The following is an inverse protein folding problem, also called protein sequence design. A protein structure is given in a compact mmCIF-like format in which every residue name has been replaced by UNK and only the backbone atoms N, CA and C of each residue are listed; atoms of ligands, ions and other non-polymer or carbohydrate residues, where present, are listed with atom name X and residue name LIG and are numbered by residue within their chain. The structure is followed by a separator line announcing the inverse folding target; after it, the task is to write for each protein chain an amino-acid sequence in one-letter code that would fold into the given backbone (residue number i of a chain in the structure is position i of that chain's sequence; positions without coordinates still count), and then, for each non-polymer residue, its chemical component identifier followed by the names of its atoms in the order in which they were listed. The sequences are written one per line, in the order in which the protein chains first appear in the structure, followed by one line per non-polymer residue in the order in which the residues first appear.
data_IF_819239341085
#
_entry.id   IF_819239341085
#
_cell.length_a   1.000
_cell.length_b   1.000
_cell.length_c   1.000
_cell.angle_alpha   90.00
_cell.angle_beta   90.00
_cell.angle_gamma   90.00
#
_symmetry.space_group_name_H-M   'P 1'
#
loop_
_entity.id
_entity.type
_entity.pdbx_description
1 polymer ?
#
# COMPACT_ATOMS: atom_id res chain seq x y z
N UNK A 1 67.47 1.14 10.72
CA UNK A 1 66.03 0.20 11.03
C UNK A 1 65.06 0.86 11.57
N UNK A 2 63.89 0.45 11.13
CA UNK A 2 62.66 0.97 10.53
C UNK A 2 61.59 2.19 11.65
N UNK A 3 61.58 3.24 10.67
CA UNK A 3 60.47 4.15 11.25
C UNK A 3 59.03 3.58 11.55
N UNK A 4 58.19 3.67 12.02
CA UNK A 4 56.79 3.24 12.15
C UNK A 4 56.35 4.89 12.60
N UNK A 5 55.82 5.55 11.19
CA UNK A 5 54.72 6.58 11.64
C UNK A 5 53.43 5.65 11.23
N UNK A 6 52.77 5.63 12.57
CA UNK A 6 50.93 5.29 12.46
C UNK A 6 50.14 6.17 12.45
N UNK A 7 49.66 5.89 11.49
CA UNK A 7 48.61 7.42 10.12
C UNK A 7 47.52 6.70 10.96
N UNK A 8 46.78 7.33 12.02
CA UNK A 8 44.84 7.02 12.69
C UNK A 8 44.18 7.24 11.27
N UNK A 9 43.91 6.77 10.54
CA UNK A 9 42.79 7.31 9.46
C UNK A 9 41.65 7.28 9.86
N UNK A 10 40.90 8.74 10.69
CA UNK A 10 39.87 8.92 11.53
C UNK A 10 38.46 9.01 10.05
N UNK A 11 37.63 7.97 9.60
CA UNK A 11 36.48 7.56 8.91
C UNK A 11 35.50 8.40 9.67
N UNK A 12 35.65 9.63 9.40
CA UNK A 12 34.44 10.25 9.86
C UNK A 12 33.75 10.11 8.84
N UNK A 13 32.48 9.05 9.47
CA UNK A 13 31.20 8.66 8.46
C UNK A 13 30.05 9.86 8.59
N UNK A 14 30.46 10.66 7.51
CA UNK A 14 29.71 11.54 6.51
C UNK A 14 27.64 11.20 6.43
N UNK A 15 27.51 11.47 7.54
CA UNK A 15 26.13 11.01 7.70
C UNK A 15 25.42 12.19 6.70
N UNK A 16 25.07 11.26 5.23
CA UNK A 16 24.62 11.74 3.87
C UNK A 16 23.03 12.43 4.85
N UNK A 17 22.99 13.91 5.18
CA UNK A 17 21.45 13.97 5.63
C UNK A 17 20.19 13.19 4.29
N UNK A 18 19.62 12.62 4.57
CA UNK A 18 17.86 12.42 4.88
C UNK A 18 17.22 13.44 3.68
N UNK A 19 17.85 14.31 2.29
CA UNK A 19 17.31 15.34 2.11
C UNK A 19 15.98 14.61 1.35
N UNK A 20 14.50 15.11 2.80
CA UNK A 20 13.20 15.38 2.55
C UNK A 20 13.07 16.36 1.12
N UNK A 21 12.60 15.61 0.57
CA UNK A 21 12.37 16.20 -1.40
C UNK A 21 11.78 17.39 -1.46
N UNK A 22 10.60 18.68 -1.41
CA UNK A 22 10.08 18.86 -1.47
C UNK A 22 9.44 19.05 -2.81
N UNK A 23 8.88 18.79 -3.59
CA UNK A 23 7.78 18.25 -4.97
C UNK A 23 6.82 19.41 -4.85
N UNK A 24 6.95 20.04 -6.56
CA UNK A 24 5.87 20.56 -6.27
C UNK A 24 5.13 19.89 -7.46
N UNK A 25 3.70 19.82 -7.47
CA UNK A 25 2.72 18.55 -7.91
C UNK A 25 1.56 19.69 -8.41
N UNK A 26 0.75 19.26 -9.34
CA UNK A 26 -0.54 20.05 -9.07
C UNK A 26 -1.67 19.22 -10.01
N UNK A 27 -2.91 18.85 -9.46
CA UNK A 27 -3.93 17.87 -10.07
C UNK A 27 -5.48 18.41 -10.22
N UNK A 28 -6.18 18.30 -11.36
CA UNK A 28 -7.22 18.56 -11.47
C UNK A 28 -8.35 17.24 -11.00
N UNK A 29 -9.33 17.76 -10.60
CA UNK A 29 -11.40 16.89 -11.33
C UNK A 29 -11.81 18.38 -11.58
N UNK A 30 -12.32 17.58 -12.89
CA UNK A 30 -13.69 17.97 -13.43
C UNK A 30 -15.08 17.69 -13.03
N UNK A 31 -15.89 18.15 -12.73
CA UNK A 31 -17.31 17.99 -12.18
C UNK A 31 -18.23 18.87 -12.91
N UNK A 32 -19.66 17.72 -12.65
CA UNK A 32 -20.84 18.52 -12.73
C UNK A 32 -21.20 19.84 -12.26
N UNK A 33 -22.45 20.37 -12.91
CA UNK A 33 -22.80 21.67 -11.75
C UNK A 33 -23.65 21.30 -10.27
N UNK A 34 -24.13 20.20 -10.12
CA UNK A 34 -24.83 19.22 -8.99
C UNK A 34 -23.50 18.85 -7.75
N UNK A 35 -22.65 18.43 -8.12
CA UNK A 35 -21.18 17.96 -7.37
C UNK A 35 -20.79 19.29 -7.13
N UNK A 36 -20.74 19.72 -5.52
CA UNK A 36 -20.37 20.74 -4.53
C UNK A 36 -18.72 20.67 -5.04
N UNK A 37 -18.43 22.10 -5.37
CA UNK A 37 -17.10 22.68 -5.60
C UNK A 37 -16.09 22.33 -4.51
N UNK A 38 -16.53 22.29 -3.44
CA UNK A 38 -15.20 22.64 -1.90
C UNK A 38 -15.16 20.33 -1.97
N UNK A 39 -16.32 19.49 -2.39
CA UNK A 39 -15.71 17.71 -2.96
C UNK A 39 -15.15 17.95 -4.05
N UNK A 40 -15.42 18.17 -5.07
CA UNK A 40 -14.34 18.38 -6.38
C UNK A 40 -13.35 18.64 -5.92
N UNK A 41 -12.79 19.90 -5.42
CA UNK A 41 -11.18 20.40 -4.79
C UNK A 41 -10.77 19.47 -3.92
N UNK A 42 -11.36 18.91 -2.88
CA UNK A 42 -10.61 18.29 -2.10
C UNK A 42 -10.17 16.72 -2.69
N UNK A 43 -11.31 16.11 -4.14
CA UNK A 43 -10.94 14.99 -4.33
C UNK A 43 -9.44 15.64 -5.44
N UNK A 44 -9.54 16.47 -6.37
CA UNK A 44 -8.77 17.47 -6.53
C UNK A 44 -6.61 17.59 -5.75
N UNK A 45 -7.25 17.98 -4.84
CA UNK A 45 -6.13 18.33 -3.35
C UNK A 45 -5.51 16.72 -3.17
N UNK A 46 -6.37 15.47 -3.07
CA UNK A 46 -6.02 13.91 -2.54
C UNK A 46 -5.05 13.65 -3.61
N UNK A 47 -5.73 13.57 -5.01
CA UNK A 47 -5.26 13.49 -6.53
C UNK A 47 -3.35 14.01 -6.31
N UNK A 48 -3.50 15.35 -6.37
CA UNK A 48 -2.30 16.06 -5.97
C UNK A 48 -0.94 15.30 -4.92
N UNK A 49 -1.73 15.39 -4.24
CA UNK A 49 -0.64 14.64 -2.42
C UNK A 49 -0.14 12.94 -3.11
N UNK A 50 -1.60 12.39 -3.89
CA UNK A 50 -0.88 11.02 -4.65
C UNK A 50 0.21 10.78 -5.94
N UNK A 51 0.31 12.07 -6.31
CA UNK A 51 1.56 12.62 -7.44
C UNK A 51 2.37 12.64 -7.07
N UNK A 52 2.53 13.39 -5.62
CA UNK A 52 3.71 14.17 -4.96
C UNK A 52 4.38 12.48 -4.64
N UNK A 53 3.69 11.62 -4.04
CA UNK A 53 4.67 10.33 -3.67
C UNK A 53 4.90 9.84 -4.67
N UNK A 54 3.92 9.28 -5.96
CA UNK A 54 4.39 8.61 -7.06
C UNK A 54 5.66 9.40 -7.69
N UNK A 55 5.83 11.11 -7.92
CA UNK A 55 7.40 11.22 -8.31
C UNK A 55 8.33 11.31 -7.26
N UNK A 56 8.18 10.99 -6.40
CA UNK A 56 9.16 11.14 -5.74
C UNK A 56 9.72 9.09 -5.27
N UNK A 57 8.56 8.53 -5.26
CA UNK A 57 8.63 6.95 -5.21
C UNK A 57 9.11 6.19 -6.42
N UNK A 58 8.72 7.20 -7.77
CA UNK A 58 8.98 6.12 -9.04
C UNK A 58 7.75 5.59 -9.45
N UNK A 59 6.70 5.07 -8.82
CA UNK A 59 5.66 4.20 -9.16
C UNK A 59 4.92 4.34 -10.45
N UNK A 60 4.32 3.28 -10.81
CA UNK A 60 3.60 3.35 -12.01
C UNK A 60 2.45 2.78 -11.75
N UNK A 61 1.03 2.77 -11.66
CA UNK A 61 -0.14 2.23 -11.25
C UNK A 61 -0.06 0.70 -11.95
N UNK A 62 -0.42 -0.32 -11.36
CA UNK A 62 -0.17 -1.63 -12.11
C UNK A 62 -1.64 -1.45 -13.07
N UNK A 63 -1.59 -2.72 -13.68
CA UNK A 63 -3.10 -2.70 -14.63
C UNK A 63 -4.40 -3.34 -13.67
N UNK A 64 -3.87 -4.21 -12.09
CA UNK A 64 -4.78 -4.57 -11.65
C UNK A 64 -5.17 -3.57 -10.90
N UNK A 65 -4.40 -2.61 -10.32
CA UNK A 65 -4.77 -1.17 -9.24
C UNK A 65 -5.71 -0.52 -10.04
N UNK A 66 -5.99 -0.36 -11.99
CA UNK A 66 -6.47 0.69 -12.70
C UNK A 66 -7.84 -0.45 -12.94
N UNK A 67 -7.74 -1.72 -12.70
CA UNK A 67 -9.25 -2.61 -12.81
C UNK A 67 -9.86 -2.16 -11.39
N UNK A 68 -9.92 -2.15 -10.46
CA UNK A 68 -10.56 -2.11 -8.96
C UNK A 68 -11.59 -0.81 -9.45
N UNK A 69 -10.69 0.23 -9.54
CA UNK A 69 -11.03 1.45 -10.28
C UNK A 69 -12.26 1.29 -10.96
N UNK A 70 -11.95 0.53 -12.27
CA UNK A 70 -13.04 0.76 -13.44
C UNK A 70 -14.42 -0.34 -13.02
N UNK A 71 -14.66 -1.39 -12.57
CA UNK A 71 -16.05 -2.17 -11.98
C UNK A 71 -16.85 -1.53 -11.13
N UNK A 72 -16.10 -0.12 -10.25
CA UNK A 72 -17.09 -0.02 -8.86
C UNK A 72 -17.58 1.85 -10.29
N UNK A 73 -18.72 2.06 -10.32
CA UNK A 73 -19.58 3.49 -10.96
C UNK A 73 -19.72 4.50 -10.05
N UNK A 74 -18.87 4.37 -8.51
CA UNK A 74 -18.74 5.21 -7.69
C UNK A 74 -17.33 5.42 -7.62
N UNK A 75 -17.25 7.02 -7.94
CA UNK A 75 -16.00 7.61 -8.21
C UNK A 75 -15.55 7.90 -6.90
N UNK A 76 -16.15 8.41 -5.94
CA UNK A 76 -15.79 7.97 -4.29
C UNK A 76 -14.84 7.01 -4.06
N UNK A 77 -15.56 5.76 -4.20
CA UNK A 77 -14.18 4.58 -3.62
C UNK A 77 -13.35 4.13 -4.77
N UNK A 78 -12.66 4.51 -5.76
CA UNK A 78 -11.85 4.98 -6.02
C UNK A 78 -10.58 5.94 -5.99
N UNK A 79 -11.09 6.55 -5.59
CA UNK A 79 -10.36 7.53 -4.53
C UNK A 79 -9.76 7.07 -3.56
N UNK A 80 -10.51 6.37 -3.10
CA UNK A 80 -9.76 6.18 -1.63
C UNK A 80 -9.30 4.53 -1.62
N UNK A 81 -8.98 3.90 -3.04
CA UNK A 81 -8.09 2.78 -3.27
C UNK A 81 -6.73 3.90 -3.87
N UNK A 82 -7.08 4.27 -4.84
CA UNK A 82 -5.65 5.63 -5.24
C UNK A 82 -4.91 6.08 -4.12
N UNK A 83 -5.30 6.15 -2.71
CA UNK A 83 -4.73 6.73 -1.85
C UNK A 83 -3.92 5.73 -1.23
N UNK A 84 -4.64 4.61 -1.32
CA UNK A 84 -3.38 3.52 -0.19
C UNK A 84 -3.00 2.85 -1.09
N UNK A 85 -3.10 2.70 -2.96
CA UNK A 85 -1.74 2.22 -3.46
C UNK A 85 -0.77 3.09 -2.72
N UNK A 86 -0.80 4.50 -2.94
CA UNK A 86 0.71 5.50 -2.85
C UNK A 86 1.02 5.93 -1.59
N UNK A 87 0.17 4.92 -0.49
CA UNK A 87 0.71 5.19 0.74
C UNK A 87 1.97 4.01 1.14
N UNK A 88 2.31 2.97 0.39
CA UNK A 88 3.24 1.93 1.01
C UNK A 88 4.79 2.34 0.60
N UNK A 89 4.82 3.39 -0.40
CA UNK A 89 6.24 3.62 -1.07
C UNK A 89 6.57 5.49 -0.26
N UNK A 90 5.80 6.21 0.10
CA UNK A 90 5.98 7.33 1.02
C UNK A 90 4.64 8.13 1.48
N UNK A 91 4.91 8.61 2.70
CA UNK A 91 4.35 9.64 3.03
C UNK A 91 4.16 11.01 2.72
N UNK A 92 3.76 12.23 3.32
CA UNK A 92 3.52 13.28 2.89
C UNK A 92 3.57 13.65 4.84
N UNK A 93 5.02 14.53 4.89
CA UNK A 93 5.31 15.01 6.16
C UNK A 93 4.54 16.31 6.29
N UNK A 94 4.38 17.74 5.41
CA UNK A 94 4.49 18.75 5.44
C UNK A 94 3.42 18.88 3.92
N UNK A 95 2.66 19.96 3.73
CA UNK A 95 2.41 20.66 2.43
C UNK A 95 2.28 22.40 2.44
N UNK A 96 2.74 22.88 1.70
CA UNK A 96 2.92 24.39 1.63
C UNK A 96 2.72 24.81 -0.11
N UNK A 97 2.28 26.19 0.12
CA UNK A 97 1.78 26.95 -1.55
C UNK A 97 0.90 26.17 -1.78
N UNK A 98 -0.24 25.33 -1.54
CA UNK A 98 -1.51 25.20 -1.55
C UNK A 98 -1.88 26.66 -2.64
N UNK A 99 -2.54 26.36 -3.56
CA UNK A 99 -3.43 27.19 -4.53
C UNK A 99 -4.45 26.42 -4.96
N UNK A 100 -5.52 27.29 -5.13
CA UNK A 100 -7.01 26.55 -5.83
C UNK A 100 -7.42 27.11 -6.65
N UNK A 101 -7.87 26.95 -8.07
CA UNK A 101 -8.48 27.61 -9.07
C UNK A 101 -9.72 26.88 -9.51
N UNK A 102 -10.71 27.53 -9.92
CA UNK A 102 -12.02 26.69 -10.08
C UNK A 102 -12.19 27.89 -11.47
N UNK A 103 -12.65 26.88 -12.99
CA UNK A 103 -12.95 27.43 -13.89
C UNK A 103 -14.13 26.80 -14.36
N UNK A 104 -14.88 27.17 -14.85
CA UNK A 104 -16.43 27.03 -15.95
C UNK A 104 -15.79 26.11 -17.05
N UNK A 105 -16.04 25.40 -17.36
CA UNK A 105 -16.27 24.80 -19.04
C UNK A 105 -17.23 24.61 -19.46
N UNK A 106 -17.49 24.03 -20.77
CA UNK A 106 -18.01 23.74 -21.58
C UNK A 106 -19.25 23.24 -20.99
N UNK A 107 -21.24 23.29 -21.51
CA UNK A 107 -21.85 22.31 -21.14
C UNK A 107 -22.03 22.60 -19.15
N UNK A 108 -21.85 23.09 -18.94
CA UNK A 108 -21.84 23.57 -17.11
C UNK A 108 -20.86 22.80 -16.46
N UNK A 109 -20.15 21.96 -16.81
CA UNK A 109 -18.90 21.66 -16.60
C UNK A 109 -18.07 22.59 -15.85
N UNK A 110 -17.49 22.21 -14.75
CA UNK A 110 -17.13 22.84 -13.83
C UNK A 110 -15.47 22.04 -13.57
N UNK A 111 -14.16 22.80 -13.29
CA UNK A 111 -12.95 22.34 -13.13
C UNK A 111 -12.79 23.13 -11.73
N UNK A 112 -12.01 21.96 -11.13
CA UNK A 112 -10.60 22.44 -10.05
C UNK A 112 -9.66 22.44 -9.74
N UNK A 113 -8.70 23.19 -9.74
CA UNK A 113 -7.18 22.38 -10.00
C UNK A 113 -6.66 23.11 -8.69
N UNK A 114 -5.68 22.26 -7.93
CA UNK A 114 -5.38 22.01 -6.62
C UNK A 114 -3.30 21.93 -7.42
N UNK A 115 -3.18 23.10 -6.77
CA UNK A 115 -1.25 23.28 -6.70
C UNK A 115 -1.01 23.28 -5.30
N UNK A 116 0.68 22.43 -4.99
CA UNK A 116 0.73 22.24 -3.79
C UNK A 116 2.30 21.80 -3.95
N UNK A 117 3.25 22.27 -2.90
CA UNK A 117 4.44 21.54 -2.41
C UNK A 117 4.25 20.72 -1.49
N UNK A 118 4.42 19.73 -1.76
CA UNK A 118 4.67 18.52 -0.34
C UNK A 118 6.35 17.87 0.01
N UNK A 119 6.30 17.53 1.64
CA UNK A 119 7.59 17.00 1.48
C UNK A 119 7.02 15.82 1.99
N UNK A 120 8.28 14.96 0.52
CA UNK A 120 7.53 13.30 0.59
C UNK A 120 8.57 12.67 1.50
N UNK A 121 8.34 11.79 2.14
CA UNK A 121 9.53 10.98 2.91
C UNK A 121 9.14 9.27 2.96
N UNK A 122 10.15 9.00 2.18
CA UNK A 122 10.46 7.61 1.94
C UNK A 122 11.17 6.84 2.71
N UNK A 123 11.04 4.99 2.74
CA UNK A 123 11.61 4.47 3.01
C UNK A 123 13.44 4.44 2.53
N UNK A 124 13.93 4.50 4.11
CA UNK A 124 15.79 4.74 3.63
C UNK A 124 16.52 3.72 2.44
N UNK A 125 17.16 3.81 1.55
CA UNK A 125 17.92 2.93 0.88
C UNK A 125 17.48 2.95 -0.33
N UNK A 126 18.23 2.41 -1.27
CA UNK A 126 17.22 2.34 -2.99
C UNK A 126 16.79 0.38 -2.71
N UNK A 127 15.64 0.72 -3.63
CA UNK A 127 15.25 -0.88 -3.71
C UNK A 127 16.16 -1.64 -4.56
N UNK A 128 16.26 -3.00 -3.76
CA UNK A 128 17.03 -3.99 -4.74
C UNK A 128 16.10 -4.97 -5.87
N UNK A 129 16.45 -4.51 -6.97
CA UNK A 129 15.54 -5.24 -8.07
C UNK A 129 15.91 -6.77 -8.07
N UNK A 130 16.62 -7.65 -7.58
CA UNK A 130 16.90 -8.43 -7.25
C UNK A 130 15.99 -9.76 -6.17
N UNK A 131 15.97 -8.66 -5.42
CA UNK A 131 14.98 -8.80 -4.15
C UNK A 131 13.31 -8.73 -3.97
N UNK A 132 13.09 -9.70 -5.10
CA UNK A 132 11.43 -9.67 -5.47
C UNK A 132 10.70 -10.94 -4.87
N UNK A 133 9.31 -11.25 -4.88
CA UNK A 133 8.33 -11.79 -4.30
C UNK A 133 7.13 -12.07 -5.46
N UNK A 134 7.43 -13.16 -5.92
CA UNK A 134 6.03 -13.18 -6.56
C UNK A 134 4.69 -13.87 -5.59
N UNK A 135 3.30 -13.12 -6.19
CA UNK A 135 2.87 -13.24 -5.60
C UNK A 135 1.40 -13.88 -6.13
N UNK A 136 0.89 -15.34 -5.96
CA UNK A 136 -0.40 -15.63 -6.79
C UNK A 136 -1.74 -16.01 -5.55
N UNK A 137 -2.74 -15.63 -6.20
CA UNK A 137 -4.04 -16.21 -5.40
C UNK A 137 -4.92 -16.98 -6.53
N UNK A 138 -5.39 -17.86 -5.49
CA UNK A 138 -6.04 -18.86 -6.23
C UNK A 138 -7.47 -18.32 -7.16
N UNK A 139 -7.77 -16.87 -6.48
CA UNK A 139 -8.73 -16.40 -7.43
C UNK A 139 -8.81 -14.74 -7.06
N UNK A 140 -9.58 -13.73 -7.58
CA UNK A 140 -9.21 -12.36 -7.53
C UNK A 140 -10.48 -12.22 -7.34
N UNK A 141 -11.69 -12.44 -7.65
CA UNK A 141 -13.36 -12.38 -7.05
C UNK A 141 -13.34 -13.58 -6.39
N UNK A 142 -13.96 -13.52 -5.31
CA UNK A 142 -14.17 -14.76 -4.40
C UNK A 142 -15.79 -14.63 -4.04
N UNK A 143 -16.92 -15.62 -3.94
CA UNK A 143 -18.14 -15.82 -3.03
C UNK A 143 -17.96 -15.91 -1.53
N UNK A 144 -18.69 -15.53 -0.90
CA UNK A 144 -18.69 -15.87 0.66
C UNK A 144 -18.54 -17.49 0.49
N UNK A 145 -17.55 -17.55 2.18
CA UNK A 145 -17.02 -19.05 2.00
C UNK A 145 -15.79 -19.51 1.24
N UNK A 146 -15.71 -18.76 0.21
CA UNK A 146 -14.99 -19.76 -0.59
C UNK A 146 -13.13 -19.43 0.03
N UNK A 147 -12.56 -20.75 -0.44
CA UNK A 147 -11.29 -20.68 0.30
C UNK A 147 -10.13 -19.74 -0.38
N UNK A 148 -9.24 -19.08 0.25
CA UNK A 148 -8.49 -18.20 -0.05
C UNK A 148 -7.13 -19.17 0.26
N UNK A 149 -6.48 -18.81 -1.05
CA UNK A 149 -5.18 -19.36 -0.85
C UNK A 149 -4.24 -18.70 -1.79
N UNK A 150 -3.01 -18.27 -1.12
CA UNK A 150 -1.92 -17.34 -1.17
C UNK A 150 -0.68 -17.99 -1.60
N UNK A 151 -0.36 -18.21 -2.99
CA UNK A 151 1.19 -19.01 -3.69
C UNK A 151 2.42 -17.75 -2.93
N UNK A 152 3.13 -17.89 -2.56
CA UNK A 152 4.32 -16.87 -2.52
C UNK A 152 5.67 -17.50 -3.21
N UNK A 153 6.06 -17.14 -4.26
CA UNK A 153 7.35 -17.39 -4.82
C UNK A 153 8.37 -16.25 -4.82
N UNK A 154 9.33 -16.82 -3.32
CA UNK A 154 10.43 -15.56 -3.72
C UNK A 154 11.81 -15.85 -3.95
N UNK A 155 12.40 -14.68 -4.78
CA UNK A 155 13.36 -14.99 -5.56
C UNK A 155 14.88 -15.35 -5.30
N UNK A 156 14.61 -15.04 -3.61
CA UNK A 156 15.91 -15.95 -2.66
C UNK A 156 15.29 -16.17 -1.21
N UNK A 157 16.08 -16.87 -0.62
CA UNK A 157 15.78 -16.90 1.29
C UNK A 157 15.39 -15.23 1.79
N UNK A 158 14.07 -15.52 2.26
CA UNK A 158 13.35 -13.80 2.89
C UNK A 158 12.62 -14.45 3.98
N UNK A 159 12.47 -13.51 4.61
CA UNK A 159 10.95 -13.35 6.10
C UNK A 159 10.27 -13.04 5.61
N UNK A 160 9.08 -13.11 6.08
CA UNK A 160 7.56 -12.76 5.33
C UNK A 160 6.31 -12.54 6.00
N UNK A 161 5.54 -11.68 6.11
CA UNK A 161 4.35 -11.55 6.83
C UNK A 161 3.67 -11.14 5.74
N UNK A 162 2.01 -11.84 5.99
CA UNK A 162 1.21 -11.02 5.07
C UNK A 162 -0.28 -10.59 6.03
N UNK A 163 -0.40 -9.73 5.67
CA UNK A 163 -1.27 -8.87 6.41
C UNK A 163 -3.12 -8.71 5.54
N UNK A 164 -4.13 -8.75 5.95
CA UNK A 164 -4.92 -8.30 5.72
C UNK A 164 -5.63 -6.80 5.58
N UNK A 165 -5.93 -6.35 4.99
CA UNK A 165 -6.39 -4.77 4.77
C UNK A 165 -7.49 -4.84 4.45
N UNK A 166 -8.90 -4.32 5.47
CA UNK A 166 -9.61 -3.84 5.26
C UNK A 166 -10.24 -2.44 5.46
N UNK A 167 -10.97 -2.37 4.08
CA UNK A 167 -10.61 -0.57 3.82
C UNK A 167 -11.93 -0.28 4.70
N UNK A 168 -13.49 -0.73 5.03
CA UNK A 168 -14.60 -0.81 5.90
C UNK A 168 -14.31 -0.68 7.35
N UNK A 169 -13.26 -1.62 7.73
CA UNK A 169 -12.78 -1.29 9.24
C UNK A 169 -12.36 0.00 9.53
N UNK A 170 -11.79 0.20 11.33
CA UNK A 170 -11.45 1.30 11.87
C UNK A 170 -10.90 0.73 12.71
N UNK A 171 -9.14 1.73 12.87
CA UNK A 171 -8.44 1.48 14.37
C UNK A 171 -7.60 0.12 14.12
N UNK A 172 -7.84 -0.70 15.31
CA UNK A 172 -6.77 -1.47 14.54
C UNK A 172 -7.34 -3.00 14.49
N UNK A 173 -8.47 -3.29 14.20
CA UNK A 173 -9.78 -4.17 13.13
C UNK A 173 -9.26 -3.80 11.60
N UNK A 174 -8.40 -2.61 11.30
CA UNK A 174 -8.05 -2.45 10.07
C UNK A 174 -7.14 -3.40 9.30
N UNK A 175 -5.86 -3.42 10.21
CA UNK A 175 -4.89 -4.32 9.41
C UNK A 175 -4.60 -5.21 10.19
N UNK A 176 -4.88 -6.38 9.62
CA UNK A 176 -4.33 -8.06 10.71
C UNK A 176 -3.40 -8.76 10.36
N UNK A 177 -2.42 -9.39 10.34
CA UNK A 177 -1.59 -10.25 10.02
C UNK A 177 -2.57 -11.54 10.07
N UNK A 178 -2.55 -12.50 9.08
CA UNK A 178 -2.80 -13.34 8.52
C UNK A 178 -1.79 -14.58 8.71
N UNK A 179 -0.22 -14.45 8.25
CA UNK A 179 0.81 -15.21 8.54
C UNK A 179 2.13 -14.02 8.43
N UNK A 180 2.74 -14.65 9.54
CA UNK A 180 2.52 -16.19 9.91
C UNK A 180 1.72 -16.07 11.41
N UNK A 181 1.16 -16.92 11.94
CA UNK A 181 0.04 -16.95 12.75
C UNK A 181 0.36 -18.15 13.73
N UNK A 182 -0.30 -18.47 15.22
CA UNK A 182 -0.44 -19.19 16.12
C UNK A 182 -0.57 -20.88 15.79
N UNK A 183 -1.02 -20.91 14.17
CA UNK A 183 -1.42 -22.50 13.47
C UNK A 183 -0.34 -22.74 12.33
N UNK A 184 0.37 -21.24 12.06
CA UNK A 184 1.27 -21.56 10.71
C UNK A 184 2.55 -20.38 10.84
N UNK A 185 3.49 -20.96 11.59
CA UNK A 185 4.55 -20.61 12.16
C UNK A 185 5.32 -20.36 11.20
N UNK A 186 5.85 -20.61 9.79
CA UNK A 186 7.00 -20.46 9.05
C UNK A 186 6.80 -18.90 8.71
N UNK A 187 8.09 -18.41 8.95
CA UNK A 187 8.15 -17.08 8.48
C UNK A 187 9.33 -16.61 7.91
N UNK A 188 10.17 -17.81 7.54
CA UNK A 188 11.06 -17.50 6.45
C UNK A 188 10.82 -18.55 5.57
N UNK A 189 11.08 -18.34 3.85
CA UNK A 189 10.51 -19.00 3.02
C UNK A 189 11.69 -19.23 1.75
N UNK A 190 12.33 -20.37 1.91
CA UNK A 190 13.33 -20.85 1.13
C UNK A 190 13.18 -21.41 -0.21
N UNK A 191 12.05 -20.90 -0.66
CA UNK A 191 11.33 -21.37 -2.07
C UNK A 191 9.72 -20.87 -2.15
N UNK A 192 9.03 -21.63 -3.55
CA UNK A 192 7.82 -21.63 -3.62
C UNK A 192 6.48 -22.10 -2.13
N UNK A 193 5.81 -21.76 -1.23
CA UNK A 193 4.65 -22.03 -0.20
C UNK A 193 3.73 -21.38 -0.50
N UNK A 194 2.61 -22.31 -0.34
CA UNK A 194 1.05 -21.72 -0.45
C UNK A 194 0.91 -21.23 1.49
N UNK A 195 -0.13 -20.31 1.31
CA UNK A 195 -0.50 -20.01 2.52
C UNK A 195 -2.20 -20.46 2.64
N UNK A 196 -2.90 -21.49 3.60
CA UNK A 196 -1.87 -22.18 4.28
C UNK A 196 -0.59 -22.72 3.98
N UNK A 197 -0.07 -22.96 4.97
CA UNK A 197 1.49 -24.12 4.28
C UNK A 197 0.86 -25.62 4.36
N UNK A 198 1.98 -26.35 3.63
CA UNK A 198 1.32 -27.90 4.28
C UNK A 198 1.41 -28.47 5.29
N UNK A 199 2.28 -27.27 6.62
CA UNK A 199 2.12 -27.86 7.90
C UNK A 199 0.45 -27.05 8.41
N UNK A 200 0.57 -26.18 7.61
CA UNK A 200 -0.43 -25.06 8.08
C UNK A 200 -2.09 -26.11 8.10
N UNK A 201 -1.99 -26.07 6.67
CA UNK A 201 -3.20 -26.73 6.29
C UNK A 201 -3.82 -28.08 6.99
N UNK A 202 -2.85 -28.81 8.04
CA UNK A 202 -3.60 -29.67 8.84
C UNK A 202 -4.05 -29.19 9.80
N UNK A 203 -4.14 -27.74 10.40
CA UNK A 203 -4.57 -26.81 11.50
C UNK A 203 -5.40 -26.26 11.60
N UNK A 204 -5.04 -25.12 9.78
CA UNK A 204 -6.64 -24.53 9.30
C UNK A 204 -6.84 -24.44 8.03
N UNK A 205 -8.21 -23.41 7.73
CA UNK A 205 -8.28 -23.28 6.24
C UNK A 205 -8.59 -21.91 6.21
N UNK A 206 -8.23 -21.37 5.43
CA UNK A 206 -8.47 -19.60 4.68
C UNK A 206 -9.66 -19.76 4.29
N UNK A 207 -10.71 -18.94 4.78
CA UNK A 207 -12.22 -18.95 3.96
C UNK A 207 -12.23 -16.85 3.74
N UNK A 208 -12.46 -16.16 2.77
CA UNK A 208 -13.57 -15.40 2.87
C UNK A 208 -14.61 -14.54 3.14
N UNK A 209 -14.83 -14.02 3.95
CA UNK A 209 -15.92 -13.62 4.40
C UNK A 209 -16.41 -12.76 4.15
N UNK A 210 -17.97 -12.67 3.17
CA UNK A 210 -18.67 -11.15 3.01
C UNK A 210 -18.90 -10.60 4.09
N UNK A 211 -18.57 -9.09 4.47
CA UNK A 211 -18.93 -8.53 5.79
C UNK A 211 -20.42 -8.25 6.31
N UNK A 212 -20.42 -8.36 7.75
CA UNK A 212 -21.66 -8.22 8.46
C UNK A 212 -21.71 -6.74 8.84
N UNK A 213 -22.88 -6.63 8.24
CA UNK A 213 -23.49 -4.71 8.56
C UNK A 213 -23.00 -3.88 7.63
N UNK A 214 -22.99 -4.95 6.23
CA UNK A 214 -22.65 -4.24 4.87
C UNK A 214 -24.43 -3.81 4.37
N UNK A 215 -24.40 -2.31 3.87
CA UNK A 215 -25.74 -2.04 3.31
C UNK A 215 -26.37 -3.10 2.30
N UNK A 216 -27.61 -3.41 2.14
CA UNK A 216 -28.31 -4.55 1.31
C UNK A 216 -27.96 -4.35 -0.55
N UNK A 217 -28.16 -2.93 -0.29
CA UNK A 217 -27.60 -2.26 -1.92
C UNK A 217 -26.00 -2.38 -1.94
N UNK A 218 -24.95 -3.03 -1.40
CA UNK A 218 -23.39 -3.29 -1.36
C UNK A 218 -23.46 -4.97 -1.50
N UNK A 219 -23.37 -5.53 -3.14
CA UNK A 219 -23.04 -6.25 -3.75
C UNK A 219 -21.61 -6.75 -3.37
N UNK A 220 -20.68 -5.83 -3.28
CA UNK A 220 -19.11 -6.26 -3.26
C UNK A 220 -18.68 -4.97 -2.69
N UNK A 221 -17.41 -6.32 -2.49
CA UNK A 221 -16.96 -5.15 -1.20
C UNK A 221 -14.87 -5.57 -1.73
N UNK A 222 -13.87 -4.94 -1.88
CA UNK A 222 -12.47 -4.90 -1.99
C UNK A 222 -11.80 -5.18 -0.73
N UNK A 223 -10.91 -6.16 -0.73
CA UNK A 223 -10.27 -6.26 0.50
C UNK A 223 -8.46 -6.36 -0.23
N UNK A 224 -7.30 -6.40 0.48
CA UNK A 224 -6.15 -6.06 0.44
C UNK A 224 -5.35 -7.04 0.90
N UNK A 225 -4.48 -7.75 0.10
CA UNK A 225 -3.17 -8.27 0.97
C UNK A 225 -2.13 -7.10 0.43
N UNK A 226 -1.39 -7.18 1.98
CA UNK A 226 -0.22 -6.69 1.64
C UNK A 226 0.89 -7.49 2.53
N UNK A 227 1.79 -7.88 1.34
CA UNK A 227 2.75 -9.16 1.42
C UNK A 227 4.13 -8.22 1.99
N UNK A 228 4.63 -8.02 3.31
CA UNK A 228 5.85 -7.45 3.75
C UNK A 228 7.00 -8.71 3.55
N UNK A 229 7.95 -8.84 2.80
CA UNK A 229 9.30 -9.37 2.33
C UNK A 229 10.28 -8.77 2.84
N UNK A 230 10.99 -9.21 3.76
CA UNK A 230 12.41 -8.63 4.39
C UNK A 230 13.36 -9.97 4.20
N UNK A 231 15.03 -9.33 4.00
CA UNK A 231 16.14 -10.28 4.27
C UNK A 231 16.41 -10.63 5.49
N UNK A 232 15.79 -9.81 6.77
CA UNK A 232 15.92 -10.03 8.54
C UNK A 232 14.47 -10.60 8.87
N UNK A 233 13.96 -11.52 9.32
CA UNK A 233 12.99 -11.18 10.47
C UNK A 233 12.58 -9.92 10.93
N UNK A 234 11.53 -9.58 11.03
CA UNK A 234 11.15 -8.37 11.53
C UNK A 234 9.58 -9.17 12.30
N UNK A 235 9.66 -8.73 13.88
CA UNK A 235 8.15 -8.74 14.47
C UNK A 235 7.39 -7.59 14.12
N UNK A 236 6.12 -8.35 13.78
CA UNK A 236 5.07 -7.28 13.69
C UNK A 236 4.09 -7.59 14.58
N UNK A 237 3.42 -6.68 15.11
CA UNK A 237 1.96 -6.85 16.22
C UNK A 237 0.92 -8.07 15.09
N UNK A 238 0.07 -8.42 15.81
CA UNK A 238 -0.94 -8.77 15.46
C UNK A 238 -2.07 -7.94 13.96
N UNK A 239 -2.23 -7.03 14.82
CA UNK A 239 -2.95 -5.65 13.96
C UNK A 239 -2.19 -4.64 14.59
N UNK A 240 -3.17 -3.60 13.34
CA UNK A 240 -2.68 -2.34 13.22
C UNK A 240 -3.46 -1.41 12.62
N UNK A 241 -4.05 0.06 12.87
CA UNK A 241 -4.30 0.71 12.28
C UNK A 241 -3.69 1.00 11.36
N UNK A 242 -4.33 1.94 10.26
CA UNK A 242 -3.47 1.82 8.88
C UNK A 242 -2.37 2.37 8.97
N UNK A 243 -2.58 4.24 9.63
CA UNK A 243 -1.46 5.07 9.87
C UNK A 243 -0.58 4.28 10.73
N UNK A 244 -0.83 3.59 12.21
CA UNK A 244 0.73 2.92 12.38
C UNK A 244 0.80 2.12 11.40
N UNK A 245 0.27 0.97 10.82
CA UNK A 245 1.18 0.22 9.73
C UNK A 245 2.40 0.77 8.85
N UNK A 246 1.29 1.74 8.18
CA UNK A 246 2.24 3.15 7.62
C UNK A 246 3.60 3.25 7.69
N UNK A 247 3.44 3.76 9.45
CA UNK A 247 5.10 4.53 10.09
C UNK A 247 5.65 3.14 10.15
N UNK A 248 5.53 2.02 10.55
CA UNK A 248 5.92 0.87 10.63
C UNK A 248 7.03 0.19 9.35
N UNK A 249 6.11 1.13 8.14
CA UNK A 249 6.41 0.57 6.50
C UNK A 249 7.22 1.14 6.57
N UNK A 250 7.66 2.60 6.86
CA UNK A 250 8.56 3.59 6.67
C UNK A 250 9.94 3.09 7.74
N UNK A 251 9.92 2.54 8.08
CA UNK A 251 11.37 2.08 9.43
C UNK A 251 12.00 1.00 8.41
N UNK A 252 11.05 0.21 7.47
CA UNK A 252 11.98 -0.88 6.73
C UNK A 252 12.86 -0.45 5.59
N UNK A 253 14.18 -0.28 5.28
CA UNK A 253 15.23 -0.09 4.50
C UNK A 253 14.84 -0.82 3.06
N UNK A 254 14.62 0.57 2.07
CA UNK A 254 14.39 -0.17 0.46
C UNK A 254 14.77 -1.43 0.11
N UNK A 255 16.47 -1.76 0.63
CA UNK A 255 17.59 -2.07 0.23
C UNK A 255 17.14 -3.79 1.00
N UNK A 256 16.23 -3.67 1.70
CA UNK A 256 16.65 -5.17 2.54
C UNK A 256 14.84 -5.45 2.80
N UNK A 257 14.02 -4.61 2.35
CA UNK A 257 13.02 -5.07 2.25
C UNK A 257 11.41 -5.13 1.12
N UNK A 258 10.91 -5.61 0.59
CA UNK A 258 9.90 -5.40 -0.69
C UNK A 258 8.49 -5.78 -0.28
N UNK A 259 7.52 -4.77 -0.48
CA UNK A 259 6.28 -4.51 0.21
C UNK A 259 5.27 -4.93 -1.63
N UNK A 260 4.42 -5.98 -1.14
CA UNK A 260 3.86 -5.83 -2.94
C UNK A 260 2.22 -6.53 -2.25
N UNK A 261 1.45 -5.79 -2.68
CA UNK A 261 -0.02 -5.81 -2.23
C UNK A 261 -0.51 -6.50 -3.77
N UNK A 262 -1.71 -6.98 -3.33
CA UNK A 262 -2.79 -7.81 -4.32
C UNK A 262 -4.12 -7.65 -3.95
N UNK A 263 -4.94 -6.67 -4.76
CA UNK A 263 -6.57 -7.03 -4.51
C UNK A 263 -7.18 -7.92 -4.35
N UNK A 264 -8.57 -8.47 -3.97
CA UNK A 264 -9.12 -9.26 -4.61
C UNK A 264 -10.75 -8.79 -4.17
N UNK A 265 -12.02 -9.34 -4.45
CA UNK A 265 -13.37 -8.64 -4.32
C UNK A 265 -14.21 -9.83 -3.75
N UNK A 266 -14.87 -9.69 -3.07
CA UNK A 266 -15.88 -10.38 -2.38
C UNK A 266 -16.98 -9.93 -2.61
N UNK A 267 -18.24 -11.06 -3.47
CA UNK A 267 -18.87 -10.88 -3.97
C UNK A 267 -20.36 -11.32 -3.26
N UNK A 268 -20.98 -10.45 -2.57
CA UNK A 268 -22.41 -11.19 -1.54
C UNK A 268 -22.88 -12.38 -2.27
N UNK A 269 -22.97 -13.53 -1.31
CA UNK A 269 -23.90 -14.55 -1.61
C UNK A 269 -25.32 -14.20 -2.33
N UNK A 270 -25.45 -14.49 -3.58
CA UNK A 270 -27.26 -14.68 -3.67
C UNK A 270 -27.79 -15.31 -2.56
N UNK A 271 -29.36 -15.07 -2.26
CA UNK A 271 -30.49 -16.24 -1.55
C UNK A 271 -30.40 -17.42 -2.06
#
# INVERSE_FOLDING_TARGET
MRALASVLALLLALAVPARAEWVAVSAERIFPPDLPETEACRAAEERAREEAIRRVTGERLSSEELMVCTEQNDTADCSHNSTVWTMVDGDIRAVRGRTVETAALADGLRRCTVALEAEVVVPPGRPDPAFDIGIHLNATVFRDQEPLEISLSPSQPMAVAVFQWLPYEKGEAQVARIFPNPFDTASVLKGLVTIPTEAGRARYSMRVGFPAGMPAARRMVDEYLMVVATRRPVSFREAYALDDFRARLLELPRSDSRVVRKAYSIVRGGP
#
